data_IF_533228649589
#
_entry.id   IF_533228649589
#
_cell.length_a   1.000
_cell.length_b   1.000
_cell.length_c   1.000
_cell.angle_alpha   90.00
_cell.angle_beta   90.00
_cell.angle_gamma   90.00
#
_symmetry.space_group_name_H-M   'P 1'
#
loop_
_entity.id
_entity.type
_entity.pdbx_description
1 polymer ?
#
# COMPACT_ATOMS: atom_id res chain seq x y z
N UNK A 1 -39.56 -10.49 -5.78
CA UNK A 1 -38.22 -9.97 -5.34
C UNK A 1 -38.36 -10.98 -3.98
N UNK A 2 -37.28 -11.84 -3.70
CA UNK A 2 -37.67 -12.64 -2.41
C UNK A 2 -37.11 -12.22 -1.22
N UNK A 3 -37.57 -12.25 0.08
CA UNK A 3 -37.51 -11.59 1.16
C UNK A 3 -35.74 -11.72 1.54
N UNK A 4 -35.45 -13.03 1.10
CA UNK A 4 -33.88 -12.96 1.55
C UNK A 4 -32.94 -12.40 0.77
N UNK A 5 -33.65 -12.35 -0.83
CA UNK A 5 -32.84 -11.11 -1.54
C UNK A 5 -32.36 -10.28 -0.90
N UNK A 6 -33.35 -9.57 -0.87
CA UNK A 6 -33.04 -8.36 -0.02
C UNK A 6 -32.71 -7.93 1.52
N UNK A 7 -32.70 -9.02 2.48
CA UNK A 7 -31.83 -8.93 3.69
C UNK A 7 -30.81 -9.13 2.90
N UNK A 8 -29.99 -10.09 1.87
CA UNK A 8 -28.55 -10.42 1.09
C UNK A 8 -28.32 -9.10 0.75
N UNK A 9 -29.04 -8.09 0.03
CA UNK A 9 -28.49 -7.15 -0.15
C UNK A 9 -28.31 -5.80 0.96
N UNK A 10 -29.21 -5.68 1.58
CA UNK A 10 -29.24 -4.91 2.88
C UNK A 10 -27.57 -5.08 4.01
N UNK A 11 -27.21 -6.28 4.31
CA UNK A 11 -26.44 -6.69 4.59
C UNK A 11 -24.79 -6.53 3.91
N UNK A 12 -24.88 -6.25 2.24
CA UNK A 12 -23.84 -6.11 1.64
C UNK A 12 -23.41 -4.61 1.97
N UNK A 13 -24.79 -4.04 1.87
CA UNK A 13 -24.75 -2.28 2.34
C UNK A 13 -23.95 -1.85 3.64
N UNK A 14 -24.78 -2.48 4.24
CA UNK A 14 -24.13 -2.35 6.14
C UNK A 14 -22.59 -2.66 5.98
N UNK A 15 -21.84 -3.49 5.18
CA UNK A 15 -20.39 -3.88 5.05
C UNK A 15 -19.48 -2.64 4.78
N UNK A 16 -20.17 -1.86 3.63
CA UNK A 16 -19.92 -0.38 3.45
C UNK A 16 -19.77 0.64 4.06
N UNK A 17 -20.60 0.46 5.08
CA UNK A 17 -20.60 1.94 6.00
C UNK A 17 -19.31 2.14 6.27
N UNK A 18 -18.65 3.03 6.68
CA UNK A 18 -17.80 3.23 7.32
C UNK A 18 -18.19 4.39 8.47
N UNK A 19 -17.43 4.63 9.54
CA UNK A 19 -17.84 5.95 10.34
C UNK A 19 -17.06 6.97 9.40
N UNK A 20 -17.73 7.77 9.31
CA UNK A 20 -17.63 9.32 8.45
C UNK A 20 -16.27 9.79 9.16
N UNK A 21 -14.95 10.32 7.95
CA UNK A 21 -13.43 10.42 9.09
C UNK A 21 -13.84 12.10 7.80
N UNK A 22 -13.32 12.99 8.39
CA UNK A 22 -12.96 14.72 7.73
C UNK A 22 -11.32 14.10 6.91
N UNK A 23 -11.91 14.23 5.86
CA UNK A 23 -11.00 14.17 4.50
C UNK A 23 -9.78 15.38 5.03
N UNK A 24 -8.51 15.68 4.95
CA UNK A 24 -8.01 16.64 5.03
C UNK A 24 -6.48 16.17 4.09
N UNK A 25 -6.75 15.47 2.58
CA UNK A 25 -5.67 15.61 1.65
C UNK A 25 -5.75 16.66 1.16
N UNK A 26 -4.15 16.85 0.80
CA UNK A 26 -4.02 18.17 -0.07
C UNK A 26 -3.76 18.05 -1.17
N UNK A 27 -3.56 19.09 -2.25
CA UNK A 27 -3.37 18.89 -3.49
C UNK A 27 -2.24 17.76 -3.84
N UNK A 28 -1.85 16.77 -4.08
CA UNK A 28 -1.08 16.08 -4.51
C UNK A 28 -0.67 15.11 -3.40
N UNK A 29 -1.02 13.83 -3.31
CA UNK A 29 -0.98 12.70 -2.39
C UNK A 29 0.32 12.81 -1.99
N UNK A 30 0.90 12.97 -0.53
CA UNK A 30 2.42 12.60 -0.36
C UNK A 30 2.65 10.71 -0.92
N UNK A 31 4.12 10.68 -0.56
CA UNK A 31 4.60 9.17 -1.42
C UNK A 31 4.00 8.28 0.10
N UNK A 32 3.64 7.19 -0.83
CA UNK A 32 3.33 6.17 0.18
C UNK A 32 4.51 5.61 0.82
N UNK A 33 4.27 5.54 2.27
CA UNK A 33 5.35 5.17 3.05
C UNK A 33 5.14 3.36 2.96
N UNK A 34 6.19 2.27 2.64
CA UNK A 34 6.02 0.78 2.40
C UNK A 34 7.56 0.38 3.67
N UNK A 35 7.17 -0.64 4.74
CA UNK A 35 8.24 -0.51 5.32
C UNK A 35 8.26 -2.49 4.90
N UNK A 36 8.88 -2.26 4.72
CA UNK A 36 9.97 -3.76 4.95
C UNK A 36 10.35 -4.47 6.32
N UNK A 37 9.67 -5.04 6.65
CA UNK A 37 9.73 -5.59 8.18
C UNK A 37 10.35 -7.83 8.12
N UNK A 38 10.68 -7.64 8.88
CA UNK A 38 10.95 -9.26 9.37
C UNK A 38 12.68 -9.85 9.99
N UNK A 39 12.57 -10.91 10.00
CA UNK A 39 13.62 -11.73 10.77
C UNK A 39 15.22 -11.59 10.83
N UNK A 40 16.21 -11.53 11.26
CA UNK A 40 17.41 -11.34 10.99
C UNK A 40 17.50 -12.07 9.23
N UNK A 41 18.23 -12.07 8.32
CA UNK A 41 19.25 -12.81 7.42
C UNK A 41 18.03 -13.47 6.40
N UNK A 42 16.93 -12.98 6.66
CA UNK A 42 15.63 -13.40 5.33
C UNK A 42 15.84 -12.56 4.03
N UNK A 43 16.68 -11.38 3.72
CA UNK A 43 16.89 -10.46 2.58
C UNK A 43 16.12 -9.59 2.27
N UNK A 44 16.00 -8.74 3.52
CA UNK A 44 15.06 -7.41 3.29
C UNK A 44 15.81 -6.69 2.50
N UNK A 45 16.69 -6.61 2.65
CA UNK A 45 18.17 -5.35 2.14
C UNK A 45 17.91 -6.10 0.36
N UNK A 46 18.01 -6.86 0.40
CA UNK A 46 18.04 -7.92 -0.88
C UNK A 46 16.56 -7.52 -1.33
N UNK A 47 15.45 -7.66 -0.86
CA UNK A 47 14.44 -7.32 -1.52
C UNK A 47 14.13 -5.58 -1.64
N UNK A 48 15.00 -4.97 -1.06
CA UNK A 48 14.43 -3.46 -1.78
C UNK A 48 15.50 -3.16 -2.43
N UNK A 49 16.94 -3.27 -2.71
CA UNK A 49 17.58 -3.44 -4.06
C UNK A 49 17.00 -3.57 -5.02
N UNK A 50 16.01 -4.97 -5.06
CA UNK A 50 16.08 -5.22 -5.86
C UNK A 50 14.60 -4.84 -6.77
N UNK A 51 13.85 -4.52 -6.08
CA UNK A 51 12.73 -2.90 -5.80
C UNK A 51 13.25 -2.18 -6.21
N UNK A 52 14.18 -1.13 -6.08
CA UNK A 52 14.62 0.57 -5.98
C UNK A 52 15.44 -0.60 -7.65
N UNK A 53 15.87 -1.23 -8.10
CA UNK A 53 16.57 -1.73 -9.32
C UNK A 53 15.73 -1.70 -10.24
N UNK A 54 14.35 -2.15 -10.05
CA UNK A 54 13.52 -2.67 -10.91
C UNK A 54 12.88 -1.44 -11.24
N UNK A 55 12.73 -0.66 -10.03
CA UNK A 55 11.67 0.71 -10.56
C UNK A 55 12.87 1.86 -11.22
N UNK A 56 13.70 2.45 -10.95
CA UNK A 56 14.73 3.23 -10.66
C UNK A 56 15.76 2.59 -12.54
N UNK A 57 15.80 1.29 -12.22
CA UNK A 57 16.80 0.86 -13.62
C UNK A 57 17.94 1.07 -13.08
N UNK A 58 18.52 1.84 -12.14
CA UNK A 58 20.17 1.69 -11.00
C UNK A 58 20.30 0.49 -10.54
N UNK A 59 21.41 0.57 -10.42
CA UNK A 59 21.95 -0.51 -9.29
C UNK A 59 21.96 0.37 -8.01
N UNK A 60 21.32 -0.39 -7.04
CA UNK A 60 21.99 0.28 -5.74
C UNK A 60 22.40 -0.25 -4.77
N UNK A 61 23.60 0.23 -3.91
CA UNK A 61 24.63 -0.33 -3.33
C UNK A 61 24.91 -1.01 -2.40
N UNK A 62 24.18 0.34 -1.99
CA UNK A 62 23.71 -0.03 0.21
C UNK A 62 22.65 0.45 0.18
N UNK A 63 21.41 -0.43 1.52
CA UNK A 63 20.50 0.50 1.78
C UNK A 63 20.84 0.45 2.89
N UNK A 64 20.58 2.25 2.89
CA UNK A 64 20.40 2.94 4.42
C UNK A 64 20.08 3.79 4.39
N UNK A 65 18.81 4.25 5.70
CA UNK A 65 17.98 5.62 5.54
C UNK A 65 16.69 5.16 4.91
N UNK A 66 15.90 6.27 4.44
CA UNK A 66 14.79 6.14 3.32
C UNK A 66 15.12 6.53 2.46
N UNK A 67 14.44 5.93 1.46
CA UNK A 67 14.65 5.06 0.21
C UNK A 67 13.52 6.10 -0.95
N UNK A 68 13.52 6.95 -1.28
CA UNK A 68 12.27 7.16 -2.39
C UNK A 68 12.38 6.91 -3.52
N UNK A 69 11.59 6.00 -4.07
CA UNK A 69 11.17 5.92 -5.71
C UNK A 69 10.27 6.36 -6.35
N UNK A 70 10.02 6.74 -7.79
CA UNK A 70 9.08 6.76 -8.43
C UNK A 70 8.57 5.57 -9.07
N UNK A 71 7.41 5.25 -8.84
CA UNK A 71 6.84 3.86 -9.83
C UNK A 71 6.13 4.29 -10.77
N UNK A 72 6.11 4.08 -11.95
CA UNK A 72 5.37 4.19 -13.25
C UNK A 72 4.30 3.14 -12.77
N UNK A 73 3.28 3.31 -12.38
CA UNK A 73 1.94 2.75 -12.78
C UNK A 73 1.53 2.61 -13.73
#
# INVERSE_FOLDING_TARGET
MSVNDTDQSNKKEQRRLHAPIIDRSYDGPAPYVVVVQGPPQVGKSLLIKSLVKHYTKHNFPDVRGLITIVSSL
#
